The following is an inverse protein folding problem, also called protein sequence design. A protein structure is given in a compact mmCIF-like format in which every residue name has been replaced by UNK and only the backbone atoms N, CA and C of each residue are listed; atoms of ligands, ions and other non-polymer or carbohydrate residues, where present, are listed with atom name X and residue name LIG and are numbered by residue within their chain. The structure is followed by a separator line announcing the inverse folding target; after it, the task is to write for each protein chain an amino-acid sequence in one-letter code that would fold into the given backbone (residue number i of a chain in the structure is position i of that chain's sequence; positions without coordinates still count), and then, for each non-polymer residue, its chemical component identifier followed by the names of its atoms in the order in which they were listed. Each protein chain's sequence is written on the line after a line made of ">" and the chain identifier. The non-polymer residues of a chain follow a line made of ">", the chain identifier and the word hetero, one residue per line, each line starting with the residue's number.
data_IF_291509285411
#
_entry.id   IF_291509285411
#
_cell.length_a   1.000
_cell.length_b   1.000
_cell.length_c   1.000
_cell.angle_alpha   90.00
_cell.angle_beta   90.00
_cell.angle_gamma   90.00
#
_symmetry.space_group_name_H-M   'P 1'
#
loop_
_entity.id
_entity.type
_entity.pdbx_description
1 polymer ?
#
# COMPACT_ATOMS: atom_id res chain seq x y z
N UNK A 1 11.58 -16.51 -26.96
CA UNK A 1 13.29 -16.86 -26.82
C UNK A 1 13.69 -18.49 -26.77
N UNK A 2 12.57 -19.40 -27.01
CA UNK A 2 12.90 -20.62 -27.97
C UNK A 2 13.32 -20.66 -29.20
N UNK A 3 12.89 -19.65 -29.87
CA UNK A 3 13.37 -19.36 -31.28
C UNK A 3 15.00 -19.55 -31.33
N UNK A 4 15.31 -18.67 -30.16
CA UNK A 4 16.87 -17.97 -30.26
C UNK A 4 17.55 -19.40 -29.65
N UNK A 5 17.00 -20.54 -29.19
CA UNK A 5 18.01 -21.21 -28.58
C UNK A 5 18.48 -22.81 -29.00
N UNK A 6 19.93 -22.38 -29.15
CA UNK A 6 20.74 -23.38 -29.60
C UNK A 6 21.10 -23.26 -31.59
N UNK A 7 20.80 -21.95 -31.59
CA UNK A 7 21.25 -21.89 -32.76
C UNK A 7 22.36 -21.45 -33.17
N UNK A 8 23.18 -21.99 -34.23
CA UNK A 8 24.72 -22.02 -34.55
C UNK A 8 24.57 -20.43 -34.99
N UNK A 9 26.36 -19.69 -34.92
CA UNK A 9 26.53 -18.68 -35.56
C UNK A 9 26.51 -18.42 -37.21
N UNK A 10 25.88 -17.63 -38.30
CA UNK A 10 25.62 -16.04 -38.01
C UNK A 10 23.80 -16.05 -37.48
N UNK A 11 23.16 -15.29 -38.92
CA UNK A 11 22.14 -15.86 -39.54
C UNK A 11 21.57 -17.34 -39.71
N UNK A 12 20.70 -17.17 -39.22
CA UNK A 12 19.64 -18.50 -39.61
C UNK A 12 18.19 -18.04 -40.28
N UNK A 13 17.39 -18.56 -40.90
CA UNK A 13 15.78 -18.22 -41.71
C UNK A 13 14.86 -18.10 -40.14
N UNK A 14 15.69 -18.65 -39.08
CA UNK A 14 14.99 -18.49 -37.95
C UNK A 14 14.36 -17.46 -37.06
N UNK A 15 15.69 -16.26 -37.36
CA UNK A 15 15.76 -15.24 -37.01
C UNK A 15 14.58 -14.06 -37.44
N UNK A 16 14.02 -15.09 -38.58
CA UNK A 16 12.48 -13.92 -38.99
C UNK A 16 11.94 -14.14 -38.22
N UNK A 17 11.36 -15.22 -37.57
CA UNK A 17 10.29 -15.24 -36.29
C UNK A 17 10.65 -14.08 -35.18
N UNK A 18 11.07 -13.27 -35.26
CA UNK A 18 11.85 -11.80 -34.44
C UNK A 18 10.63 -10.77 -34.15
N UNK A 19 9.91 -10.89 -36.08
CA UNK A 19 9.05 -10.02 -36.19
C UNK A 19 7.29 -10.20 -35.42
N UNK A 20 6.94 -11.31 -35.16
CA UNK A 20 5.52 -11.22 -35.12
C UNK A 20 5.23 -11.08 -33.91
N UNK A 21 6.05 -12.01 -32.66
CA UNK A 21 6.06 -11.82 -31.47
C UNK A 21 6.25 -10.42 -30.75
N UNK A 22 6.95 -9.86 -31.51
CA UNK A 22 7.43 -8.13 -31.08
C UNK A 22 6.43 -7.41 -31.48
N UNK A 23 5.87 -7.51 -32.87
CA UNK A 23 4.65 -6.58 -33.57
C UNK A 23 3.01 -6.91 -32.46
N UNK A 24 3.16 -8.01 -32.32
CA UNK A 24 1.83 -8.63 -31.51
C UNK A 24 1.64 -7.87 -30.28
N UNK A 25 3.18 -7.47 -29.14
CA UNK A 25 3.53 -7.45 -28.21
C UNK A 25 3.80 -5.41 -28.29
N UNK A 26 3.81 -4.83 -29.01
CA UNK A 26 3.59 -3.58 -29.43
C UNK A 26 2.12 -3.10 -29.38
N UNK A 27 1.31 -4.03 -30.17
CA UNK A 27 -0.23 -3.48 -30.32
C UNK A 27 -1.12 -3.98 -29.29
N UNK A 28 -0.64 -5.38 -28.40
CA UNK A 28 -1.17 -5.50 -27.27
C UNK A 28 -0.87 -4.06 -25.91
N UNK A 29 0.61 -3.95 -25.81
CA UNK A 29 0.90 -3.40 -24.58
C UNK A 29 -0.13 -1.68 -25.32
N UNK A 30 0.44 -1.43 -26.04
CA UNK A 30 -0.25 -0.14 -26.99
C UNK A 30 -1.57 0.03 -26.71
N UNK A 31 -2.57 -0.63 -27.15
CA UNK A 31 -3.71 -1.48 -27.02
C UNK A 31 -4.24 -1.22 -25.30
N UNK A 32 -3.58 -1.76 -24.57
CA UNK A 32 -3.72 -2.26 -23.47
C UNK A 32 -3.38 -0.74 -22.36
N UNK A 33 -2.41 -0.09 -22.30
CA UNK A 33 -1.92 1.56 -21.52
C UNK A 33 -3.02 2.32 -22.05
N UNK A 34 -3.73 2.52 -23.21
CA UNK A 34 -4.82 3.11 -23.63
C UNK A 34 -6.15 2.66 -22.56
N UNK A 35 -6.32 1.59 -22.81
CA UNK A 35 -7.84 1.46 -21.83
C UNK A 35 -7.30 1.75 -20.70
N UNK A 36 -6.17 1.17 -20.08
CA UNK A 36 -5.97 1.36 -18.42
C UNK A 36 -5.55 3.29 -18.46
N UNK A 37 -5.85 3.99 -18.86
CA UNK A 37 -5.49 5.38 -18.87
C UNK A 37 -6.71 5.94 -18.93
N UNK A 38 -7.92 5.18 -20.01
CA UNK A 38 -9.16 5.45 -19.81
C UNK A 38 -9.59 4.85 -18.76
N UNK A 39 -9.62 4.02 -18.45
CA UNK A 39 -10.11 3.38 -17.19
C UNK A 39 -9.67 4.01 -15.68
N UNK A 40 -8.20 4.05 -15.31
CA UNK A 40 -7.95 5.06 -14.14
C UNK A 40 -8.26 6.82 -14.26
N UNK A 41 -8.07 7.26 -14.96
CA UNK A 41 -9.34 8.28 -15.47
C UNK A 41 -10.36 8.32 -15.54
N UNK A 42 -11.17 7.90 -15.52
CA UNK A 42 -12.68 7.37 -15.47
C UNK A 42 -13.16 7.13 -14.26
N UNK A 43 -12.27 6.25 -13.15
CA UNK A 43 -12.21 5.35 -12.17
C UNK A 43 -13.32 6.87 -10.72
N UNK A 44 -14.62 6.28 -10.27
CA UNK A 44 -15.05 6.88 -9.00
C UNK A 44 -14.69 6.00 -8.17
N UNK A 45 -14.17 7.25 -6.74
CA UNK A 45 -14.04 6.19 -5.45
C UNK A 45 -15.20 6.41 -4.85
N UNK A 46 -16.06 5.43 -3.80
CA UNK A 46 -16.88 5.47 -3.14
C UNK A 46 -15.58 6.36 -1.69
N UNK A 47 -15.51 7.34 -1.69
CA UNK A 47 -14.52 7.71 -0.64
C UNK A 47 -15.76 7.49 1.01
N UNK A 48 -16.53 7.62 1.14
CA UNK A 48 -17.16 7.62 2.30
C UNK A 48 -17.07 5.34 2.94
N UNK A 49 -17.36 5.08 1.92
CA UNK A 49 -17.40 3.33 2.04
C UNK A 49 -15.87 3.11 2.41
N UNK A 50 -14.83 3.40 1.36
CA UNK A 50 -13.39 3.62 1.80
C UNK A 50 -13.08 3.83 3.66
N UNK A 51 -13.64 5.36 3.87
CA UNK A 51 -13.00 5.58 4.82
C UNK A 51 -13.97 4.64 6.47
N UNK A 52 -14.87 4.30 6.44
CA UNK A 52 -15.77 3.45 6.84
C UNK A 52 -14.97 2.19 7.54
N UNK A 53 -14.91 1.69 6.02
CA UNK A 53 -14.08 0.31 6.25
C UNK A 53 -12.51 0.46 6.64
N UNK A 54 -11.74 1.62 6.49
CA UNK A 54 -10.49 2.04 6.69
C UNK A 54 -10.70 2.22 8.28
N UNK A 55 -11.54 2.99 8.90
CA UNK A 55 -11.62 3.33 10.36
C UNK A 55 -12.37 2.72 11.36
N UNK A 56 -12.31 1.08 10.75
CA UNK A 56 -12.66 0.14 12.25
C UNK A 56 -11.41 -0.21 13.13
N UNK A 57 -11.85 0.66 14.51
CA UNK A 57 -11.25 0.43 15.64
C UNK A 57 -10.33 -0.84 15.59
N UNK A 58 -10.44 -1.71 15.40
CA UNK A 58 -9.69 -3.04 15.77
C UNK A 58 -8.71 -3.00 14.56
N UNK A 59 -9.01 -2.68 13.29
CA UNK A 59 -7.84 -2.27 12.18
C UNK A 59 -6.14 -1.50 13.47
N UNK A 60 -7.20 -0.59 14.07
CA UNK A 60 -6.01 0.09 14.75
C UNK A 60 -5.31 -0.84 15.87
N UNK A 61 -5.39 -1.89 16.37
CA UNK A 61 -5.15 -2.74 17.61
C UNK A 61 -3.24 -2.60 17.23
N UNK A 62 -2.80 -2.83 16.16
CA UNK A 62 -1.77 -2.56 16.42
C UNK A 62 -1.04 -2.02 16.67
N UNK A 63 -1.84 -0.49 16.25
CA UNK A 63 -1.34 0.80 17.01
C UNK A 63 -1.00 1.19 18.03
N UNK A 64 -1.65 0.04 18.62
CA UNK A 64 -1.54 -0.04 20.45
C UNK A 64 -0.61 -0.84 21.03
N UNK A 65 -0.41 -1.94 20.10
CA UNK A 65 0.39 -2.28 20.76
C UNK A 65 1.89 -2.07 20.69
N UNK A 66 2.37 -1.51 19.17
CA UNK A 66 3.13 -0.37 19.37
C UNK A 66 3.46 0.42 19.91
N UNK A 67 2.58 1.05 20.10
CA UNK A 67 2.98 2.51 21.26
C UNK A 67 3.30 1.91 22.92
N UNK A 68 2.74 0.27 23.12
CA UNK A 68 3.31 -0.09 24.66
C UNK A 68 4.60 -0.51 24.08
N UNK A 69 5.04 -1.26 23.05
CA UNK A 69 6.44 -1.37 22.62
C UNK A 69 7.70 -0.31 22.93
N UNK A 70 6.91 1.04 22.35
CA UNK A 70 7.54 2.43 22.26
C UNK A 70 7.85 2.56 23.59
N UNK A 71 6.88 2.27 24.91
CA UNK A 71 7.14 2.53 26.26
C UNK A 71 8.23 1.46 26.78
N UNK A 72 8.57 0.53 26.03
CA UNK A 72 9.22 -0.51 26.80
C UNK A 72 9.29 -1.93 27.37
N UNK A 73 7.81 -1.94 26.73
CA UNK A 73 6.69 -3.35 27.16
C UNK A 73 7.19 -4.22 26.27
N UNK A 74 7.38 -5.24 26.54
CA UNK A 74 8.35 -6.56 25.46
C UNK A 74 6.90 -6.98 24.50
N UNK A 75 7.51 -6.90 23.01
CA UNK A 75 6.75 -7.40 21.75
C UNK A 75 5.45 -8.25 22.83
N UNK A 76 5.65 -9.45 23.04
CA UNK A 76 4.66 -10.28 23.44
C UNK A 76 3.93 -10.15 23.97
N UNK A 77 4.08 -9.34 25.22
CA UNK A 77 3.51 -8.43 26.34
C UNK A 77 2.37 -7.97 25.63
N UNK A 78 2.63 -6.72 24.91
CA UNK A 78 2.18 -5.68 24.78
C UNK A 78 0.81 -6.52 24.01
N UNK A 79 1.24 -7.28 22.48
CA UNK A 79 -0.11 -8.15 21.58
C UNK A 79 -0.82 -8.88 22.72
N UNK A 80 -0.35 -9.48 23.73
CA UNK A 80 -0.98 -10.15 24.65
C UNK A 80 -1.54 -9.83 25.58
N UNK A 81 -1.84 -8.36 25.74
CA UNK A 81 -2.76 -6.93 26.80
C UNK A 81 -3.22 -6.68 25.61
N UNK A 82 -3.07 -6.19 24.49
CA UNK A 82 -4.28 -5.70 23.76
C UNK A 82 -5.02 -6.79 22.96
N UNK A 83 -4.29 -7.75 22.75
CA UNK A 83 -5.49 -9.04 22.12
C UNK A 83 -6.53 -9.29 23.14
N UNK A 84 -6.16 -9.38 24.44
CA UNK A 84 -7.10 -8.98 25.99
C UNK A 84 -8.23 -8.20 25.39
N UNK A 85 -7.66 -7.03 25.18
CA UNK A 85 -8.94 -5.57 25.12
C UNK A 85 -9.71 -6.35 23.94
N UNK A 86 -8.88 -6.67 22.91
CA UNK A 86 -9.89 -6.91 21.83
C UNK A 86 -10.52 -8.44 21.60
N UNK A 87 -10.23 -9.34 22.67
CA UNK A 87 -11.61 -9.99 22.88
C UNK A 87 -12.75 -9.45 23.81
N UNK A 88 -12.18 -8.88 24.33
CA UNK A 88 -13.17 -8.64 25.43
C UNK A 88 -14.41 -7.45 24.95
N UNK A 89 -13.58 -6.45 24.06
CA UNK A 89 -14.62 -5.81 23.21
C UNK A 89 -15.59 -6.30 22.32
N UNK A 90 -14.87 -7.80 21.79
CA UNK A 90 -15.66 -8.71 21.16
C UNK A 90 -17.15 -9.42 21.47
N UNK A 91 -16.25 -9.99 22.62
CA UNK A 91 -17.34 -10.71 23.69
C UNK A 91 -18.40 -9.98 24.34
N UNK A 92 -18.29 -8.53 24.31
CA UNK A 92 -18.86 -8.26 25.64
C UNK A 92 -19.84 -6.85 24.18
N UNK A 93 -19.70 -6.56 23.24
CA UNK A 93 -20.13 -6.05 22.60
C UNK A 93 -19.80 -4.40 22.74
N UNK A 94 -18.82 -4.03 23.45
CA UNK A 94 -17.88 -2.69 24.41
C UNK A 94 -17.72 -1.95 23.11
N UNK A 95 -17.82 -0.64 22.89
CA UNK A 95 -16.39 -0.19 22.04
C UNK A 95 -14.95 -0.46 22.57
N UNK A 96 -14.04 -0.82 21.73
CA UNK A 96 -12.65 -1.23 21.88
C UNK A 96 -11.82 0.38 22.49
N UNK A 97 -12.54 1.60 22.29
CA UNK A 97 -11.95 2.45 22.52
C UNK A 97 -12.09 2.69 24.11
N UNK A 98 -13.69 2.33 24.60
CA UNK A 98 -13.42 2.62 26.05
C UNK A 98 -12.99 1.43 26.88
N UNK A 99 -12.74 0.63 26.57
CA UNK A 99 -11.79 -0.65 27.15
C UNK A 99 -10.37 -0.18 27.19
N UNK A 100 -10.10 0.28 26.44
CA UNK A 100 -8.71 1.43 26.06
C UNK A 100 -8.55 2.31 27.21
N UNK A 101 -9.25 3.20 26.60
CA UNK A 101 -9.54 4.30 27.84
C UNK A 101 -9.62 3.80 29.35
N UNK A 102 -10.34 2.98 29.68
CA UNK A 102 -10.20 2.28 31.38
C UNK A 102 -8.71 1.16 31.43
N UNK A 103 -8.03 0.82 30.41
CA UNK A 103 -6.72 0.36 30.78
C UNK A 103 -5.88 1.08 31.41
N UNK A 104 -5.52 0.43 32.53
CA UNK A 104 -4.04 0.74 33.36
C UNK A 104 -2.86 1.19 32.62
N UNK A 105 -2.87 0.00 31.54
CA UNK A 105 -1.72 0.21 30.62
C UNK A 105 -1.37 1.43 29.65
N UNK A 106 -2.61 1.94 28.82
CA UNK A 106 -2.77 2.29 27.85
C UNK A 106 -3.42 3.77 27.89
N UNK A 107 -4.45 3.50 28.90
CA UNK A 107 -5.26 5.12 29.03
C UNK A 107 -5.99 5.61 27.90
N UNK A 108 -6.30 7.13 28.44
CA UNK A 108 -7.12 8.12 27.30
C UNK A 108 -6.19 8.69 26.11
N UNK A 109 -4.94 8.68 26.13
CA UNK A 109 -3.64 8.83 25.41
C UNK A 109 -3.86 8.09 24.29
N UNK A 110 -3.82 6.29 24.49
CA UNK A 110 -3.51 5.46 23.78
C UNK A 110 -4.83 5.37 22.96
N UNK A 111 -5.92 5.57 23.60
CA UNK A 111 -7.67 5.33 22.66
C UNK A 111 -7.40 6.33 21.68
N UNK A 112 -6.73 7.76 21.99
CA UNK A 112 -6.82 8.53 20.32
C UNK A 112 -6.07 8.16 19.51
N UNK A 113 -5.57 6.91 19.80
CA UNK A 113 -4.66 5.98 18.44
C UNK A 113 -6.00 5.33 17.49
N UNK A 114 -7.22 5.00 18.03
CA UNK A 114 -8.34 4.52 17.56
C UNK A 114 -9.17 5.76 16.95
N UNK A 115 -9.10 6.50 16.64
CA UNK A 115 -9.35 7.75 16.24
C UNK A 115 -9.47 8.22 14.27
N UNK A 116 -10.62 7.90 13.76
CA UNK A 116 -10.30 7.92 12.50
C UNK A 116 -9.40 8.66 11.85
N UNK A 117 -8.76 7.60 10.40
CA UNK A 117 -6.96 8.45 10.16
C UNK A 117 -5.72 8.51 10.64
N UNK A 118 -5.90 8.12 11.99
CA UNK A 118 -4.87 8.07 13.04
C UNK A 118 -3.57 6.86 12.34
N UNK A 119 -4.29 5.96 12.35
CA UNK A 119 -3.23 4.59 11.82
C UNK A 119 -2.60 4.53 10.61
N UNK A 120 -3.28 5.12 9.47
CA UNK A 120 -2.78 5.93 8.08
C UNK A 120 -1.90 7.05 8.60
N UNK A 121 -2.17 7.84 9.23
CA UNK A 121 -1.43 9.58 9.24
C UNK A 121 -0.25 8.76 9.96
N UNK A 122 0.03 7.77 11.09
CA UNK A 122 0.93 7.42 11.58
C UNK A 122 2.52 6.85 10.91
N UNK A 123 2.07 6.65 9.27
CA UNK A 123 2.84 5.90 8.85
C UNK A 123 3.57 6.59 7.59
N UNK A 124 4.91 7.46 8.67
CA UNK A 124 5.27 8.16 8.54
C UNK A 124 6.84 7.68 7.87
N UNK A 125 7.12 6.35 7.88
CA UNK A 125 8.52 5.91 7.15
C UNK A 125 8.51 5.81 5.77
N UNK A 126 9.77 5.95 4.87
CA UNK A 126 9.74 5.90 3.50
C UNK A 126 9.19 4.89 3.19
N UNK A 127 8.11 5.17 2.18
CA UNK A 127 7.41 4.57 1.43
C UNK A 127 6.11 3.89 2.49
N UNK A 128 5.84 4.74 3.32
CA UNK A 128 4.59 4.18 4.01
C UNK A 128 3.73 4.96 3.67
N UNK A 129 2.33 4.49 3.99
CA UNK A 129 1.00 4.95 3.36
C UNK A 129 0.65 6.43 4.27
N UNK A 130 1.05 6.62 5.02
CA UNK A 130 0.87 8.29 5.58
C UNK A 130 0.94 9.12 4.78
N UNK A 131 0.32 10.71 4.69
CA UNK A 131 0.30 12.23 4.24
C UNK A 131 1.96 12.10 3.90
N UNK A 132 2.79 12.14 4.67
CA UNK A 132 4.23 12.76 4.45
C UNK A 132 5.13 12.16 3.31
N UNK A 133 4.66 10.65 3.87
CA UNK A 133 5.47 9.56 2.95
C UNK A 133 4.49 9.50 1.40
N UNK A 134 3.72 9.59 1.62
CA UNK A 134 2.81 9.88 0.00
C UNK A 134 3.28 10.68 -0.70
N UNK A 135 3.15 12.13 -0.07
CA UNK A 135 3.66 13.42 -0.60
C UNK A 135 5.42 13.30 -1.11
N UNK A 136 5.92 12.96 -0.59
CA UNK A 136 7.50 12.81 -1.08
C UNK A 136 7.23 11.68 -1.87
N UNK A 137 6.47 10.37 -2.03
CA UNK A 137 6.86 9.63 -3.05
C UNK A 137 5.93 10.27 -4.41
N UNK A 138 4.93 11.36 -4.31
CA UNK A 138 4.20 11.70 -5.60
C UNK A 138 5.24 12.53 -5.87
N UNK A 139 6.28 13.26 -5.18
CA UNK A 139 7.49 14.24 -5.80
C UNK A 139 8.33 13.71 -6.30
N UNK A 140 8.92 12.39 -5.70
CA UNK A 140 9.65 11.17 -6.19
C UNK A 140 9.45 10.76 -8.00
N UNK A 141 8.16 10.60 -7.72
CA UNK A 141 7.32 10.32 -9.35
C UNK A 141 7.54 11.19 -10.47
N UNK A 142 6.44 12.18 -9.69
CA UNK A 142 7.05 13.61 -10.58
C UNK A 142 7.94 13.59 -11.42
N UNK A 143 9.64 13.63 -10.88
CA UNK A 143 10.87 13.98 -11.14
C UNK A 143 11.24 12.66 -12.23
N UNK A 144 10.61 11.35 -11.95
CA UNK A 144 10.90 10.19 -12.49
C UNK A 144 10.04 10.26 -13.74
N UNK A 145 9.07 10.68 -13.66
CA UNK A 145 8.05 11.49 -15.17
C UNK A 145 8.76 11.86 -16.18
N UNK A 146 9.49 13.35 -15.28
CA UNK A 146 9.98 14.30 -16.28
C UNK A 146 11.42 13.77 -16.85
N UNK A 147 12.10 12.76 -15.97
CA UNK A 147 13.17 12.38 -16.81
C UNK A 147 12.91 11.93 -18.17
N UNK A 148 12.13 10.61 -17.70
CA UNK A 148 11.60 9.88 -18.40
C UNK A 148 11.34 9.95 -19.43
N UNK A 149 10.12 11.07 -19.75
CA UNK A 149 9.71 12.30 -20.65
C UNK A 149 10.96 12.85 -21.51
N UNK A 150 11.68 13.58 -20.66
CA UNK A 150 12.43 14.22 -21.61
C UNK A 150 13.47 13.06 -22.90
N UNK A 151 13.83 12.13 -21.88
CA UNK A 151 14.19 10.90 -23.21
C UNK A 151 13.69 10.54 -24.26
N UNK A 152 12.21 10.59 -24.03
CA UNK A 152 11.25 10.32 -25.64
C UNK A 152 11.58 11.66 -25.96
N UNK A 153 11.35 12.66 -25.78
CA UNK A 153 11.30 14.24 -26.63
C UNK A 153 12.90 14.64 -26.87
N UNK A 154 14.18 13.82 -26.94
CA UNK A 154 14.75 13.82 -27.11
C UNK A 154 15.56 14.79 -26.35
N UNK A 155 15.40 14.87 -25.57
CA UNK A 155 15.94 16.39 -24.73
C UNK A 155 16.89 15.62 -23.20
#
# INVERSE_FOLDING_TARGET
>A
LTTLKGLPLSYNRDLQEDKEPLFDALDQVGLGCRALAGLVTTLVFDTEAMRRAADVPTLAAVDLAEWLVERKVPFRTAHGIVGGLVRDALDSGAPLADLVRASPELGPEAAELLEPGVASTRRRSAGGAGRSAVDAQLERFARQLELVSGRLDGR
#
